data_IF_886774174901
#
_entry.id   IF_886774174901
#
_cell.length_a   1.000
_cell.length_b   1.000
_cell.length_c   1.000
_cell.angle_alpha   90.00
_cell.angle_beta   90.00
_cell.angle_gamma   90.00
#
_symmetry.space_group_name_H-M   'P 1'
#
loop_
_entity.id
_entity.type
_entity.pdbx_description
1 polymer ?
#
# COMPACT_ATOMS: atom_id res chain seq x y z
N UNK A 1 -13.29 0.04 -4.22
CA UNK A 1 -13.59 0.61 -5.96
C UNK A 1 -13.26 -0.97 -7.14
N UNK A 2 -12.31 -1.53 -6.92
CA UNK A 2 -12.06 -2.64 -7.78
C UNK A 2 -13.12 -4.04 -7.43
N UNK A 3 -13.11 -4.41 -6.40
CA UNK A 3 -14.03 -5.22 -5.46
C UNK A 3 -15.43 -4.88 -6.08
N UNK A 4 -15.89 -3.78 -5.62
CA UNK A 4 -17.38 -3.57 -6.92
C UNK A 4 -17.38 -3.82 -8.15
N UNK A 5 -16.33 -3.34 -8.97
CA UNK A 5 -16.55 -3.40 -9.66
C UNK A 5 -16.64 -5.17 -10.48
N UNK A 6 -15.40 -5.50 -10.22
CA UNK A 6 -15.60 -7.56 -10.24
C UNK A 6 -16.67 -7.72 -9.72
N UNK A 7 -17.49 -7.21 -8.59
CA UNK A 7 -18.64 -8.14 -8.37
C UNK A 7 -19.70 -7.84 -9.43
N UNK A 8 -19.99 -6.42 -9.90
CA UNK A 8 -20.89 -6.38 -10.82
C UNK A 8 -20.71 -6.82 -12.52
N UNK A 9 -19.49 -6.78 -13.16
CA UNK A 9 -19.12 -7.08 -14.62
C UNK A 9 -18.12 -7.95 -14.60
N UNK A 10 -17.58 -9.16 -13.14
CA UNK A 10 -16.82 -10.44 -13.80
C UNK A 10 -17.48 -11.36 -13.30
N UNK A 11 -17.95 -12.25 -14.18
CA UNK A 11 -18.92 -13.14 -13.70
C UNK A 11 -18.13 -14.54 -14.61
N UNK A 12 -16.64 -14.95 -14.04
CA UNK A 12 -15.88 -15.79 -14.46
C UNK A 12 -15.38 -16.98 -13.48
N UNK A 13 -15.06 -18.13 -13.32
CA UNK A 13 -14.23 -18.89 -12.52
C UNK A 13 -13.10 -18.16 -12.22
N UNK A 14 -12.27 -17.75 -13.42
CA UNK A 14 -10.95 -17.93 -12.73
C UNK A 14 -10.21 -16.49 -12.37
N UNK A 15 -9.68 -16.25 -11.33
CA UNK A 15 -8.86 -15.33 -10.61
C UNK A 15 -8.56 -14.58 -11.28
N UNK A 16 -8.80 -13.14 -10.83
CA UNK A 16 -8.00 -11.99 -11.51
C UNK A 16 -7.75 -10.95 -10.20
N UNK A 17 -6.22 -10.73 -10.78
CA UNK A 17 -5.43 -9.73 -9.69
C UNK A 17 -5.93 -8.34 -9.51
N UNK A 18 -6.18 -7.66 -8.53
CA UNK A 18 -6.65 -6.21 -8.47
C UNK A 18 -5.30 -5.67 -7.54
N UNK A 19 -4.78 -4.83 -8.25
CA UNK A 19 -3.72 -4.05 -7.75
C UNK A 19 -3.24 -2.52 -8.25
N UNK A 20 -2.02 -1.91 -7.72
CA UNK A 20 -1.71 -0.67 -8.19
C UNK A 20 -0.69 -0.80 -9.57
N UNK A 21 -0.19 -1.82 -9.89
CA UNK A 21 0.18 -1.98 -11.12
C UNK A 21 1.97 -1.57 -11.13
N UNK A 22 2.36 -1.18 -9.88
CA UNK A 22 3.46 -0.40 -10.22
C UNK A 22 4.34 -1.25 -8.68
N UNK A 23 6.05 -1.03 -8.92
CA UNK A 23 6.64 -1.49 -8.29
C UNK A 23 7.22 -0.01 -7.02
N UNK A 24 8.00 -0.15 -6.03
CA UNK A 24 8.52 0.43 -5.18
C UNK A 24 9.96 -0.38 -4.14
N UNK A 25 10.94 0.22 -4.52
CA UNK A 25 11.84 -0.26 -3.68
C UNK A 25 12.19 -0.21 -1.83
N UNK A 26 12.18 -0.92 -1.28
CA UNK A 26 11.78 -0.83 0.40
C UNK A 26 12.77 0.36 0.97
N UNK A 27 13.80 0.17 -0.03
CA UNK A 27 14.63 1.58 0.61
C UNK A 27 13.98 2.78 -0.03
N UNK A 28 13.54 2.87 -0.77
CA UNK A 28 12.56 4.01 -1.21
C UNK A 28 12.09 4.45 -0.76
N UNK A 29 10.75 3.73 -0.61
CA UNK A 29 9.90 3.41 0.77
C UNK A 29 9.80 4.15 2.04
N UNK A 30 11.31 3.40 2.71
CA UNK A 30 11.45 3.96 3.76
C UNK A 30 12.58 5.44 3.84
N UNK A 31 12.54 5.83 2.48
CA UNK A 31 12.80 7.19 2.52
C UNK A 31 12.06 7.97 2.14
N UNK A 32 11.08 7.87 1.50
CA UNK A 32 9.91 8.53 1.74
C UNK A 32 9.11 8.42 3.07
N UNK A 33 9.36 7.50 3.68
CA UNK A 33 8.64 7.96 5.28
C UNK A 33 9.08 8.85 5.48
N UNK A 34 10.65 8.54 5.69
CA UNK A 34 11.08 9.64 6.51
C UNK A 34 11.33 11.23 6.22
N UNK A 35 11.18 11.18 5.12
CA UNK A 35 10.54 12.60 4.37
C UNK A 35 9.29 13.10 4.75
N UNK A 36 8.48 12.36 5.06
CA UNK A 36 6.97 12.60 5.61
C UNK A 36 6.90 12.25 6.77
N UNK A 37 7.77 11.68 7.89
CA UNK A 37 7.49 12.35 9.33
C UNK A 37 8.17 12.93 9.50
N UNK A 38 8.94 13.87 9.06
CA UNK A 38 10.22 14.58 9.03
C UNK A 38 11.24 13.43 10.25
N UNK A 39 10.95 11.89 10.05
CA UNK A 39 12.32 11.68 10.66
C UNK A 39 13.69 11.83 11.05
N UNK A 40 14.50 12.50 12.44
CA UNK A 40 16.04 12.69 11.89
C UNK A 40 16.74 11.67 12.52
N UNK A 41 16.64 10.16 12.86
CA UNK A 41 17.37 9.05 13.50
C UNK A 41 17.81 8.51 11.89
N UNK A 42 18.49 7.62 12.64
CA UNK A 42 19.43 6.66 11.65
C UNK A 42 18.90 5.75 11.36
N UNK A 43 18.91 5.45 9.98
CA UNK A 43 18.17 3.84 9.64
C UNK A 43 19.38 2.89 9.55
N UNK A 44 19.11 1.37 10.08
CA UNK A 44 20.25 0.67 9.90
C UNK A 44 19.44 -0.42 9.31
N UNK A 45 19.90 -0.92 8.30
CA UNK A 45 19.61 -2.18 7.46
C UNK A 45 20.23 -3.66 8.45
N UNK A 46 18.95 -3.94 8.78
CA UNK A 46 19.77 -5.56 9.33
C UNK A 46 19.66 -6.36 8.44
N UNK A 47 20.60 -6.81 7.63
CA UNK A 47 20.94 -8.19 6.74
C UNK A 47 21.09 -9.63 7.24
N UNK A 48 21.21 -9.49 8.48
CA UNK A 48 21.03 -11.01 9.39
C UNK A 48 19.91 -11.52 9.24
N UNK A 49 18.93 -10.98 8.54
CA UNK A 49 17.54 -11.91 8.58
C UNK A 49 17.26 -12.14 7.13
N UNK A 50 16.56 -13.15 6.87
CA UNK A 50 16.37 -13.71 5.51
C UNK A 50 15.39 -12.79 4.87
N UNK A 51 15.49 -12.10 3.70
CA UNK A 51 14.98 -11.57 2.43
C UNK A 51 14.00 -12.17 2.29
N UNK A 52 12.76 -11.36 1.82
CA UNK A 52 11.12 -12.02 1.82
C UNK A 52 11.33 -12.40 -0.21
N UNK A 53 10.33 -12.24 -0.71
CA UNK A 53 10.41 -12.17 -2.09
C UNK A 53 10.97 -10.97 -2.73
N UNK A 54 12.15 -11.35 -3.45
CA UNK A 54 12.66 -10.10 -4.17
C UNK A 54 12.32 -9.06 -4.84
N UNK A 55 11.18 -9.82 -5.61
CA UNK A 55 10.07 -8.53 -6.12
C UNK A 55 8.63 -8.66 -5.98
N UNK A 56 8.01 -7.78 -5.94
CA UNK A 56 6.73 -8.33 -5.53
C UNK A 56 5.53 -7.07 -6.40
N UNK A 57 5.32 -7.67 -7.97
CA UNK A 57 3.74 -6.28 -8.43
C UNK A 57 3.37 -7.69 -8.90
N UNK A 58 1.87 -7.38 -8.86
CA UNK A 58 0.92 -8.31 -9.44
C UNK A 58 0.32 -7.73 -10.88
N UNK A 59 0.08 -8.47 -12.14
CA UNK A 59 -0.28 -7.92 -13.55
C UNK A 59 -1.64 -7.34 -13.25
N UNK A 60 -2.14 -6.24 -13.60
CA UNK A 60 -3.38 -6.01 -13.34
C UNK A 60 -3.89 -5.88 -14.87
N UNK A 61 -3.63 -5.88 -15.67
CA UNK A 61 -4.06 -5.80 -17.41
C UNK A 61 -5.18 -6.62 -17.42
N UNK A 62 -5.47 -7.79 -16.64
CA UNK A 62 -6.64 -8.72 -16.84
C UNK A 62 -8.09 -7.58 -16.20
N UNK A 63 -8.02 -7.18 -15.16
CA UNK A 63 -8.94 -6.16 -14.55
C UNK A 63 -9.62 -5.06 -15.07
N UNK A 64 -8.23 -4.00 -15.85
CA UNK A 64 -8.43 -3.17 -17.01
C UNK A 64 -9.34 -3.60 -18.11
N UNK A 65 -8.71 -4.95 -18.46
CA UNK A 65 -9.51 -5.30 -19.54
C UNK A 65 -10.91 -5.77 -19.80
N UNK A 66 -11.25 -6.50 -18.56
CA UNK A 66 -12.34 -7.15 -18.26
C UNK A 66 -13.45 -6.13 -17.43
N UNK A 67 -13.40 -5.56 -16.79
CA UNK A 67 -14.30 -4.87 -15.98
C UNK A 67 -13.49 -3.16 -15.57
N UNK A 68 -12.73 -2.71 -16.13
CA UNK A 68 -12.09 -1.43 -16.46
C UNK A 68 -11.48 -1.26 -14.93
N UNK A 69 -10.95 -1.76 -14.40
CA UNK A 69 -10.43 -1.51 -13.33
C UNK A 69 -9.05 -1.25 -13.69
N UNK A 70 -8.35 0.00 -13.00
CA UNK A 70 -6.86 0.38 -12.37
C UNK A 70 -7.13 1.08 -11.46
N UNK A 71 -5.68 1.23 -10.73
CA UNK A 71 -5.62 1.96 -9.47
C UNK A 71 -5.14 3.03 -9.95
N UNK A 72 -5.93 4.25 -9.48
CA UNK A 72 -5.72 5.67 -9.65
C UNK A 72 -5.58 6.39 -8.64
N UNK A 73 -5.16 6.23 -7.28
CA UNK A 73 -4.88 6.76 -6.06
C UNK A 73 -2.89 6.75 -6.48
N UNK A 74 -2.72 7.79 -6.76
CA UNK A 74 -1.19 8.50 -6.87
C UNK A 74 -0.21 7.45 -5.84
N UNK A 75 0.81 7.06 -5.19
CA UNK A 75 1.08 6.34 -4.38
C UNK A 75 1.61 7.06 -3.50
N UNK A 76 2.50 8.41 -4.24
CA UNK A 76 3.09 9.39 -3.12
C UNK A 76 1.47 10.04 -2.11
N UNK A 77 0.53 10.16 -2.80
CA UNK A 77 -0.77 10.68 -2.08
C UNK A 77 -1.26 10.08 -1.32
N UNK A 78 -1.32 8.64 -1.57
CA UNK A 78 -1.66 7.27 -0.80
C UNK A 78 -1.02 7.20 0.62
N UNK A 79 0.38 7.10 0.09
CA UNK A 79 1.30 7.51 1.59
C UNK A 79 1.22 8.11 2.04
N UNK A 80 1.26 9.56 1.89
CA UNK A 80 1.10 10.71 2.89
C UNK A 80 -0.24 10.68 3.59
N UNK A 81 -1.26 10.44 2.77
CA UNK A 81 -2.84 10.22 3.55
C UNK A 81 -2.59 8.74 4.59
N UNK A 82 -1.69 7.85 4.81
CA UNK A 82 -1.70 6.63 5.57
C UNK A 82 -0.58 7.61 6.62
N UNK A 83 0.33 7.94 6.08
CA UNK A 83 0.66 8.76 7.16
C UNK A 83 0.27 9.48 8.47
N UNK A 84 -0.32 10.76 7.76
CA UNK A 84 -1.63 11.34 8.69
C UNK A 84 -2.27 10.88 9.45
N UNK A 85 -3.12 10.06 8.36
CA UNK A 85 -4.25 9.37 9.42
C UNK A 85 -2.80 8.25 10.82
N UNK A 86 -1.93 8.35 10.63
CA UNK A 86 -1.69 7.54 11.74
C UNK A 86 -1.28 8.30 12.95
N UNK A 87 -0.60 9.47 12.01
CA UNK A 87 -0.30 10.52 13.53
C UNK A 87 -1.42 10.92 14.23
N UNK A 88 -2.57 11.02 13.01
CA UNK A 88 -3.51 11.79 13.90
C UNK A 88 -4.55 10.36 14.89
N UNK A 89 -3.98 9.44 14.44
CA UNK A 89 -4.36 8.53 15.70
C UNK A 89 -3.98 8.27 16.88
N UNK A 90 -2.50 8.64 16.86
CA UNK A 90 -1.57 8.95 18.06
C UNK A 90 -1.96 9.96 18.55
N UNK A 91 -2.73 10.60 18.79
CA UNK A 91 -2.96 11.98 19.34
C UNK A 91 -4.30 11.73 19.78
N UNK A 92 -4.59 10.58 19.44
CA UNK A 92 -6.57 10.10 20.36
C UNK A 92 -5.90 9.66 22.09
N UNK A 93 -6.65 10.08 22.82
CA UNK A 93 -6.40 9.94 24.22
C UNK A 93 -6.24 8.31 24.52
N UNK A 94 -5.22 8.13 25.42
CA UNK A 94 -4.60 6.53 25.63
C UNK A 94 -6.06 5.60 26.13
N UNK A 95 -7.12 6.44 26.33
CA UNK A 95 -8.48 5.06 27.03
C UNK A 95 -8.86 5.02 26.08
N UNK A 96 -8.69 5.31 24.77
CA UNK A 96 -9.51 5.12 23.50
C UNK A 96 -8.69 4.09 23.10
N UNK A 97 -7.29 3.54 23.09
CA UNK A 97 -6.53 3.02 22.43
C UNK A 97 -6.76 1.34 23.20
N UNK A 98 -6.86 1.23 24.33
CA UNK A 98 -6.80 0.23 25.10
C UNK A 98 -8.53 -0.67 25.07
N UNK A 99 -9.27 -0.19 23.54
CA UNK A 99 -10.11 -1.06 23.43
C UNK A 99 -10.14 -1.70 22.36
N UNK A 100 -9.07 -1.40 21.93
CA UNK A 100 -8.28 -2.70 20.41
C UNK A 100 -7.63 -3.30 21.44
#
# INVERSE_FOLDING_TARGET
EGILLATEKYNKSEPVNIGAGFEISIKELAAEIVKLTAYEGKIIWDDSKPDGQPRRMLDTRKAKREFGFEGRVDFMKGLRNTVEWYESSLSVPVNTLKQF
#
